data_IF_446017068267
#
_entry.id   IF_446017068267
#
_cell.length_a   1.000
_cell.length_b   1.000
_cell.length_c   1.000
_cell.angle_alpha   90.00
_cell.angle_beta   90.00
_cell.angle_gamma   90.00
#
_symmetry.space_group_name_H-M   'P 1'
#
loop_
_entity.id
_entity.type
_entity.pdbx_description
1 polymer ?
#
# COMPACT_ATOMS: atom_id res chain seq x y z
N UNK A 1 -48.22 19.85 -24.67
CA UNK A 1 -46.78 19.82 -25.48
C UNK A 1 -46.53 19.30 -26.93
N UNK A 2 -45.83 19.84 -26.99
CA UNK A 2 -45.63 19.28 -28.37
C UNK A 2 -45.00 17.58 -28.61
N UNK A 3 -45.15 16.96 -29.00
CA UNK A 3 -44.97 15.38 -29.05
C UNK A 3 -43.55 14.83 -29.58
N UNK A 4 -42.96 16.45 -29.78
CA UNK A 4 -41.76 15.82 -30.73
C UNK A 4 -40.98 16.51 -29.88
N UNK A 5 -41.34 17.26 -28.75
CA UNK A 5 -40.08 17.95 -27.83
C UNK A 5 -40.23 16.58 -26.45
N UNK A 6 -41.43 16.04 -26.36
CA UNK A 6 -41.02 14.75 -25.54
C UNK A 6 -40.25 13.69 -26.09
N UNK A 7 -40.35 13.64 -27.28
CA UNK A 7 -39.42 12.18 -27.71
C UNK A 7 -38.20 12.66 -27.67
N UNK A 8 -37.61 14.09 -28.12
CA UNK A 8 -36.69 14.40 -28.00
C UNK A 8 -36.01 14.69 -26.62
N UNK A 9 -36.49 14.54 -25.97
CA UNK A 9 -36.59 15.27 -24.40
C UNK A 9 -36.01 13.12 -23.76
N UNK A 10 -36.93 12.42 -24.09
CA UNK A 10 -36.68 11.40 -23.34
C UNK A 10 -35.17 10.28 -24.62
N UNK A 11 -35.39 10.69 -25.67
CA UNK A 11 -33.93 10.12 -26.69
C UNK A 11 -32.64 11.21 -25.80
N UNK A 12 -32.64 12.42 -25.53
CA UNK A 12 -32.14 12.98 -24.22
C UNK A 12 -31.64 12.08 -22.87
N UNK A 13 -32.75 11.29 -22.61
CA UNK A 13 -32.38 10.96 -21.34
C UNK A 13 -31.81 9.42 -21.47
N UNK A 14 -32.26 8.73 -22.27
CA UNK A 14 -31.51 7.49 -22.93
C UNK A 14 -30.27 7.66 -23.59
N UNK A 15 -29.99 9.06 -24.24
CA UNK A 15 -28.43 8.83 -24.41
C UNK A 15 -27.73 8.99 -22.92
N UNK A 16 -27.94 10.19 -22.31
CA UNK A 16 -27.44 10.66 -20.89
C UNK A 16 -27.03 9.07 -20.04
N UNK A 17 -28.11 8.24 -20.12
CA UNK A 17 -27.85 6.70 -19.35
C UNK A 17 -27.03 5.79 -20.42
N UNK A 18 -26.79 5.96 -21.47
CA UNK A 18 -25.45 5.50 -22.29
C UNK A 18 -24.41 5.82 -22.09
N UNK A 19 -24.10 7.14 -21.86
CA UNK A 19 -23.06 7.41 -21.79
C UNK A 19 -22.33 7.49 -20.01
N UNK A 20 -23.34 7.41 -19.52
CA UNK A 20 -23.02 6.68 -17.83
C UNK A 20 -22.63 5.47 -17.78
N UNK A 21 -23.40 4.70 -18.51
CA UNK A 21 -22.72 3.80 -18.68
C UNK A 21 -21.42 3.16 -19.36
N UNK A 22 -21.22 3.84 -20.52
CA UNK A 22 -19.88 3.80 -20.77
C UNK A 22 -18.89 4.27 -20.18
N UNK A 23 -19.02 5.42 -19.29
CA UNK A 23 -18.04 5.91 -18.37
C UNK A 23 -17.25 5.13 -17.41
N UNK A 24 -18.61 4.69 -16.95
CA UNK A 24 -18.99 3.78 -15.76
C UNK A 24 -17.48 2.23 -15.85
N UNK A 25 -17.73 1.96 -17.26
CA UNK A 25 -17.20 0.68 -17.96
C UNK A 25 -15.89 1.42 -18.05
N UNK A 26 -15.56 2.71 -18.59
CA UNK A 26 -14.12 2.82 -19.45
C UNK A 26 -13.51 2.90 -17.59
N UNK A 27 -14.12 3.29 -16.58
CA UNK A 27 -13.28 3.59 -15.25
C UNK A 27 -13.03 2.48 -14.42
N UNK A 28 -14.42 1.34 -14.29
CA UNK A 28 -13.78 0.06 -14.34
C UNK A 28 -12.71 -0.74 -14.83
N UNK A 29 -12.20 -0.12 -16.17
CA UNK A 29 -11.21 -1.11 -17.11
C UNK A 29 -10.00 0.01 -16.70
N UNK A 30 -9.86 1.18 -16.57
CA UNK A 30 -8.93 1.63 -16.03
C UNK A 30 -8.09 1.26 -14.75
N UNK A 31 -9.35 1.71 -13.62
CA UNK A 31 -8.70 0.98 -12.61
C UNK A 31 -8.46 -1.03 -12.38
N UNK A 32 -9.22 -1.88 -13.48
CA UNK A 32 -8.69 -3.05 -13.18
C UNK A 32 -7.51 -3.11 -14.00
N UNK A 33 -6.69 -2.26 -14.66
CA UNK A 33 -5.54 -2.41 -15.41
C UNK A 33 -4.47 -1.68 -14.54
N UNK A 34 -4.80 -0.76 -13.85
CA UNK A 34 -3.91 -0.34 -12.82
C UNK A 34 -3.95 -1.06 -11.40
N UNK A 35 -4.51 -1.70 -10.82
CA UNK A 35 -5.02 -2.98 -10.22
C UNK A 35 -4.32 -4.33 -9.85
N UNK A 36 -3.94 -4.74 -11.84
CA UNK A 36 -3.30 -5.97 -11.96
C UNK A 36 -1.88 -5.33 -12.33
N UNK A 37 -1.51 -4.11 -12.70
CA UNK A 37 -0.04 -3.35 -12.55
C UNK A 37 0.62 -3.54 -11.15
N UNK A 38 -0.14 -3.19 -10.74
CA UNK A 38 0.22 -3.75 -9.03
C UNK A 38 0.36 -4.82 -8.46
N UNK A 39 -0.77 -6.13 -8.83
CA UNK A 39 -0.73 -6.79 -8.50
C UNK A 39 0.96 -8.01 -9.01
N UNK A 40 0.84 -7.50 -10.21
CA UNK A 40 2.26 -8.06 -10.75
C UNK A 40 3.68 -7.20 -9.94
N UNK A 41 3.65 -6.14 -9.97
CA UNK A 41 4.84 -5.45 -9.42
C UNK A 41 4.84 -6.01 -8.11
N UNK A 42 4.04 -6.57 -7.35
CA UNK A 42 3.42 -7.07 -5.70
C UNK A 42 4.37 -8.13 -5.71
N UNK A 43 3.73 -9.16 -6.92
CA UNK A 43 4.60 -10.55 -6.90
C UNK A 43 5.92 -10.72 -7.20
N UNK A 44 6.10 -9.50 -8.22
CA UNK A 44 7.47 -9.79 -8.89
C UNK A 44 8.79 -8.83 -7.78
N UNK A 45 8.59 -8.26 -6.77
CA UNK A 45 8.77 -7.50 -5.13
C UNK A 45 8.77 -8.73 -4.83
N UNK A 46 8.21 -8.99 -3.89
CA UNK A 46 7.99 -10.44 -3.10
C UNK A 46 9.46 -10.60 -2.43
N UNK A 47 10.04 -11.87 -3.86
CA UNK A 47 11.07 -12.48 -3.42
C UNK A 47 11.94 -11.66 -2.66
N UNK A 48 12.50 -10.19 -2.99
CA UNK A 48 13.20 -9.58 -2.12
C UNK A 48 13.21 -8.99 -0.74
N UNK A 49 11.51 -9.01 -0.81
CA UNK A 49 10.72 -8.23 0.29
C UNK A 49 11.58 -8.63 1.53
N UNK A 50 11.97 -9.96 1.84
CA UNK A 50 12.40 -10.30 3.17
C UNK A 50 14.13 -9.83 3.61
N UNK A 51 14.83 -9.22 2.28
CA UNK A 51 16.07 -8.76 2.34
C UNK A 51 16.42 -7.38 2.58
N UNK A 52 15.29 -6.35 2.10
CA UNK A 52 15.00 -5.17 1.93
C UNK A 52 12.95 -4.35 2.83
N UNK A 53 13.02 -5.34 3.22
CA UNK A 53 11.47 -5.03 4.02
C UNK A 53 12.00 -4.90 5.71
N UNK A 54 11.01 -3.95 6.26
CA UNK A 54 11.00 -3.22 7.93
C UNK A 54 10.40 -4.93 8.80
N UNK A 55 11.01 -5.06 9.62
CA UNK A 55 10.05 -5.16 10.86
C UNK A 55 8.99 -4.55 11.19
N UNK A 56 7.86 -4.53 11.32
CA UNK A 56 6.79 -3.98 11.48
C UNK A 56 6.22 -3.58 12.99
N UNK A 57 5.96 -3.21 13.74
CA UNK A 57 5.46 -3.27 15.09
C UNK A 57 4.20 -3.77 15.49
N UNK A 58 3.84 -4.76 15.82
CA UNK A 58 2.67 -5.56 16.24
C UNK A 58 1.92 -4.94 17.50
N UNK A 59 3.32 -4.75 18.55
CA UNK A 59 2.70 -4.66 19.86
C UNK A 59 3.95 -4.32 20.81
N UNK A 60 3.64 -2.80 21.51
CA UNK A 60 4.51 -2.81 22.48
C UNK A 60 4.14 -1.53 23.62
N UNK A 61 4.77 -2.27 24.46
CA UNK A 61 3.97 -1.28 26.09
C UNK A 61 4.94 -0.03 26.13
N UNK A 62 4.56 0.95 26.64
CA UNK A 62 5.07 2.36 26.45
C UNK A 62 4.88 2.79 27.83
N UNK A 63 6.26 3.55 28.33
CA UNK A 63 6.42 4.51 29.45
C UNK A 63 5.87 5.98 29.42
N UNK A 64 6.49 6.36 30.71
CA UNK A 64 5.55 7.71 30.99
C UNK A 64 6.58 8.84 30.32
N UNK A 65 7.98 8.48 29.80
CA UNK A 65 8.65 8.66 29.28
C UNK A 65 8.85 8.84 27.54
N UNK A 66 7.79 7.65 27.09
CA UNK A 66 7.23 7.72 25.67
C UNK A 66 8.00 6.82 24.90
N UNK A 67 9.22 6.03 25.88
CA UNK A 67 10.10 4.81 25.65
C UNK A 67 9.15 3.59 25.44
N UNK A 68 9.41 2.75 24.70
CA UNK A 68 8.72 1.71 24.34
C UNK A 68 9.66 0.13 24.83
N UNK A 69 8.91 -0.74 25.41
CA UNK A 69 9.30 -1.79 26.05
C UNK A 69 8.74 -2.94 25.46
N UNK A 70 8.89 -4.08 25.76
CA UNK A 70 8.04 -5.47 25.42
C UNK A 70 7.68 -5.40 24.00
N UNK A 71 8.31 -5.05 22.94
CA UNK A 71 8.23 -4.99 21.81
C UNK A 71 8.22 -6.09 21.06
N UNK A 72 6.95 -6.31 20.32
CA UNK A 72 6.50 -7.80 19.50
C UNK A 72 6.56 -6.86 17.85
N UNK A 73 7.21 -7.44 17.23
CA UNK A 73 7.16 -7.71 15.57
C UNK A 73 6.04 -8.23 14.80
N UNK A 74 5.80 -8.14 13.63
CA UNK A 74 4.88 -8.88 12.92
C UNK A 74 6.41 -9.93 12.24
N UNK A 75 5.65 -11.12 11.87
CA UNK A 75 7.19 -12.17 12.07
C UNK A 75 7.51 -11.75 10.12
N UNK A 76 6.69 -11.65 9.33
CA UNK A 76 7.05 -10.97 7.69
C UNK A 76 7.18 -9.75 7.75
N UNK A 77 8.56 -9.38 7.34
CA UNK A 77 9.44 -8.10 6.94
C UNK A 77 7.87 -7.30 5.87
N UNK A 78 8.02 -6.10 5.83
CA UNK A 78 6.64 -5.45 4.68
C UNK A 78 7.80 -3.68 4.12
N UNK A 79 6.88 -3.67 3.10
CA UNK A 79 8.18 -2.48 2.40
C UNK A 79 6.95 -1.22 2.65
N UNK A 80 6.90 0.03 3.22
CA UNK A 80 6.07 0.76 3.15
C UNK A 80 5.55 1.29 2.44
N UNK A 81 4.87 1.29 1.38
CA UNK A 81 4.35 2.09 0.52
C UNK A 81 3.43 3.35 -0.28
N UNK A 82 2.83 3.92 1.50
CA UNK A 82 1.86 5.13 1.63
C UNK A 82 1.69 5.32 2.72
N UNK A 83 1.10 6.47 2.83
CA UNK A 83 0.54 6.81 4.05
C UNK A 83 -1.18 7.58 3.51
N UNK A 84 -2.04 7.25 4.14
CA UNK A 84 -3.36 8.02 4.35
C UNK A 84 -3.86 8.44 5.63
N UNK A 85 -4.94 9.42 5.16
CA UNK A 85 -5.97 9.99 6.44
C UNK A 85 -5.99 8.81 7.61
N UNK A 86 -5.97 8.30 8.66
CA UNK A 86 -6.09 7.12 9.24
C UNK A 86 -8.27 7.11 9.35
N UNK A 87 -8.47 6.05 9.08
CA UNK A 87 -9.94 5.74 9.41
C UNK A 87 -9.83 5.74 11.15
N UNK A 88 -11.50 6.45 11.44
CA UNK A 88 -11.31 7.08 12.81
C UNK A 88 -10.98 5.94 14.18
N UNK A 89 -11.73 4.42 13.25
CA UNK A 89 -11.29 3.15 14.07
C UNK A 89 -11.10 2.18 13.84
N UNK A 90 -10.34 1.38 14.01
CA UNK A 90 -10.06 0.03 13.39
C UNK A 90 -11.23 -0.94 13.13
N UNK A 91 -11.15 -1.80 11.83
CA UNK A 91 -12.36 -2.85 11.67
C UNK A 91 -12.44 -4.07 12.30
N UNK A 92 -11.59 -4.67 12.79
CA UNK A 92 -11.56 -5.70 14.16
C UNK A 92 -12.10 -4.94 15.61
N UNK A 93 -11.29 -3.79 15.73
CA UNK A 93 -12.18 -3.17 17.44
C UNK A 93 -12.68 -2.06 17.04
N UNK A 94 -13.87 -1.79 16.85
CA UNK A 94 -14.71 -0.33 16.95
C UNK A 94 -14.15 1.03 18.45
N UNK A 95 -13.95 0.03 19.27
CA UNK A 95 -13.43 0.66 20.78
C UNK A 95 -11.53 1.32 20.46
N UNK A 96 -10.91 1.09 19.38
CA UNK A 96 -9.82 1.32 19.20
C UNK A 96 -9.46 2.41 18.18
N UNK A 97 -9.09 3.81 18.28
CA UNK A 97 -8.80 4.73 17.24
C UNK A 97 -7.98 4.94 16.80
N UNK A 98 -7.72 4.88 15.77
CA UNK A 98 -6.51 4.33 14.72
C UNK A 98 -5.85 5.86 14.81
N UNK A 99 -4.23 6.23 14.92
CA UNK A 99 -3.63 7.39 14.96
C UNK A 99 -2.62 7.73 13.46
N UNK A 100 -2.96 6.10 13.20
CA UNK A 100 -1.64 5.70 12.31
C UNK A 100 -1.81 4.78 10.75
N UNK A 101 -2.01 5.32 9.61
CA UNK A 101 -2.04 4.20 8.56
C UNK A 101 -1.56 4.23 8.00
N UNK A 102 -1.02 2.69 7.44
CA UNK A 102 -0.12 2.85 6.52
C UNK A 102 0.13 1.75 5.13
N UNK A 103 -0.28 1.32 4.19
CA UNK A 103 -0.59 0.76 2.87
C UNK A 103 1.33 0.34 3.03
N UNK A 104 1.10 -1.76 3.06
CA UNK A 104 2.42 -2.30 3.17
C UNK A 104 2.65 -3.49 2.10
N UNK A 105 3.45 -3.54 1.31
CA UNK A 105 3.68 -4.87 0.91
C UNK A 105 4.55 -5.66 1.51
N UNK A 106 4.10 -7.08 1.87
CA UNK A 106 4.64 -8.23 2.67
C UNK A 106 5.59 -9.28 1.99
N UNK A 107 6.27 -10.01 2.54
CA UNK A 107 6.61 -10.68 2.07
C UNK A 107 6.44 -11.88 0.83
N UNK A 108 5.33 -12.02 1.23
CA UNK A 108 4.14 -12.77 0.43
C UNK A 108 3.15 -12.20 -0.54
N UNK A 109 3.98 -11.35 -0.91
CA UNK A 109 3.26 -10.82 -1.68
C UNK A 109 1.95 -9.89 -1.96
N UNK A 110 1.12 -9.71 -0.44
CA UNK A 110 0.01 -9.49 -0.14
C UNK A 110 0.24 -7.80 -0.19
N UNK A 111 -0.74 -7.27 -0.08
CA UNK A 111 -0.63 -5.77 0.76
C UNK A 111 -1.29 -5.66 1.39
N UNK A 112 -1.42 -4.99 2.54
CA UNK A 112 -2.03 -4.64 3.53
C UNK A 112 -1.99 -3.26 4.33
N UNK A 113 -3.07 -3.05 4.89
CA UNK A 113 -3.05 -1.72 5.77
C UNK A 113 -2.33 -1.96 7.31
N UNK A 114 -1.19 -1.20 8.05
CA UNK A 114 -0.95 -1.24 8.94
C UNK A 114 -1.61 -0.35 9.88
N UNK A 115 -2.85 -0.42 10.53
CA UNK A 115 -3.69 1.06 11.56
C UNK A 115 -2.99 0.39 12.90
N UNK A 116 -2.24 1.49 13.42
CA UNK A 116 -1.80 2.01 14.54
C UNK A 116 -3.05 2.57 15.72
N UNK A 117 -2.97 2.21 16.81
CA UNK A 117 -3.51 2.57 18.25
C UNK A 117 -2.56 3.00 19.17
N UNK A 118 -2.50 4.40 18.97
CA UNK A 118 -1.57 4.49 20.78
C UNK A 118 -2.29 4.71 21.74
N UNK A 119 -2.44 4.58 22.73
CA UNK A 119 -2.55 4.66 24.11
C UNK A 119 -1.42 5.32 24.93
N UNK A 120 -1.78 6.12 26.31
CA UNK A 120 -0.56 6.09 26.92
C UNK A 120 0.43 4.64 28.04
N UNK A 121 -0.35 3.61 27.83
CA UNK A 121 0.50 2.87 28.23
C UNK A 121 0.90 1.81 27.00
N UNK A 122 0.36 1.93 25.73
CA UNK A 122 0.71 0.58 24.80
C UNK A 122 0.40 1.19 23.29
N UNK A 123 1.20 0.88 22.55
CA UNK A 123 0.76 0.59 21.02
C UNK A 123 0.59 -0.41 20.63
N UNK A 124 -0.57 -0.74 19.91
CA UNK A 124 -1.04 -2.30 19.44
C UNK A 124 -1.29 -1.49 17.84
N UNK A 125 -1.41 -2.83 16.99
CA UNK A 125 -1.53 -2.64 15.26
C UNK A 125 -2.41 -3.73 15.06
N UNK A 126 -3.20 -3.26 13.91
CA UNK A 126 -4.06 -4.23 13.37
C UNK A 126 -3.34 -4.06 11.29
N UNK A 127 -3.60 -5.61 11.13
CA UNK A 127 -2.96 -6.02 9.64
C UNK A 127 -4.06 -6.77 9.15
N UNK A 128 -4.92 -5.21 8.13
CA UNK A 128 -5.86 -5.53 7.04
C UNK A 128 -5.21 -5.56 6.33
N UNK A 129 -5.84 -7.24 5.32
CA UNK A 129 -5.45 -7.24 4.22
C UNK A 129 -6.02 -6.26 3.08
N UNK A 130 -5.38 -5.71 2.20
CA UNK A 130 -6.13 -5.14 0.99
C UNK A 130 -5.54 -5.81 -0.24
N UNK A 131 -7.01 -5.38 -1.02
CA UNK A 131 -6.67 -6.09 -2.66
C UNK A 131 -5.93 -4.75 -3.47
N UNK A 132 -5.12 -5.11 -4.10
CA UNK A 132 -4.57 -4.30 -5.55
C UNK A 132 -5.25 -2.91 -6.00
N UNK A 133 -6.61 -3.41 -6.00
CA UNK A 133 -7.36 -2.51 -6.47
C UNK A 133 -7.83 -1.50 -5.28
N UNK A 134 -8.21 -1.86 -4.22
CA UNK A 134 -8.73 -1.11 -3.13
C UNK A 134 -7.28 -0.11 -2.48
N UNK A 135 -5.93 -0.64 -2.59
CA UNK A 135 -4.79 -0.15 -2.60
C UNK A 135 -4.36 1.54 -3.71
N UNK A 136 -4.53 0.76 -4.85
CA UNK A 136 -4.52 1.63 -5.65
C UNK A 136 -5.70 3.03 -5.82
N UNK A 137 -7.17 2.52 -5.10
CA UNK A 137 -8.64 3.76 -5.12
C UNK A 137 -7.28 4.75 -3.98
N UNK A 138 -7.46 4.04 -2.53
CA UNK A 138 -6.63 4.57 -2.00
C UNK A 138 -5.82 5.70 -1.91
N UNK A 139 -4.75 4.83 -2.52
CA UNK A 139 -3.48 5.57 -2.24
C UNK A 139 -2.63 6.05 -3.59
N UNK A 140 -3.73 5.78 -4.86
CA UNK A 140 -3.46 6.14 -6.08
C UNK A 140 -1.60 5.72 -6.61
N UNK A 141 -1.56 6.63 -7.66
CA UNK A 141 0.01 6.02 -7.94
C UNK A 141 1.13 6.00 -7.16
N UNK A 142 1.10 6.56 -6.07
CA UNK A 142 1.54 6.44 -5.06
C UNK A 142 2.22 5.39 -4.28
N UNK A 143 1.77 4.46 -4.80
CA UNK A 143 1.90 2.75 -4.01
C UNK A 143 2.84 2.20 -5.36
N UNK A 144 2.29 2.61 -6.65
CA UNK A 144 3.39 1.99 -7.33
C UNK A 144 4.56 2.58 -7.57
N UNK A 145 4.52 4.38 -7.54
CA UNK A 145 5.91 4.93 -7.52
C UNK A 145 6.80 4.66 -6.30
N UNK A 146 6.53 4.27 -5.22
CA UNK A 146 6.99 3.96 -3.76
C UNK A 146 7.49 2.62 -4.16
N UNK A 147 6.87 1.61 -4.57
CA UNK A 147 7.16 0.04 -4.78
C UNK A 147 8.33 0.22 -5.67
N UNK A 148 8.42 1.33 -7.05
CA UNK A 148 9.87 1.21 -7.59
C UNK A 148 11.14 1.69 -7.45
N UNK A 149 10.83 2.79 -6.09
CA UNK A 149 11.83 3.73 -6.05
C UNK A 149 12.20 2.46 -4.70
N UNK A 150 11.61 1.51 -3.76
CA UNK A 150 12.13 1.33 -2.85
C UNK A 150 13.46 -0.49 -3.55
N UNK A 151 12.92 -0.70 -4.40
CA UNK A 151 13.46 -1.55 -5.64
C UNK A 151 14.36 -0.59 -6.54
N UNK A 152 14.59 0.28 -6.67
CA UNK A 152 15.90 1.06 -7.64
C UNK A 152 17.08 1.61 -6.30
N UNK A 153 16.41 2.02 -5.28
CA UNK A 153 17.50 2.26 -3.99
C UNK A 153 18.33 0.96 -3.55
N UNK A 154 17.40 -0.04 -3.55
CA UNK A 154 17.53 -1.53 -2.99
C UNK A 154 18.76 -1.88 -4.36
N UNK A 155 18.63 -1.69 -5.42
CA UNK A 155 19.64 -2.16 -6.78
C UNK A 155 20.39 -1.00 -6.52
N UNK A 156 20.55 -0.02 -6.13
CA UNK A 156 21.48 0.90 -6.13
C UNK A 156 22.75 0.42 -5.23
N UNK A 157 22.09 -0.09 -4.12
CA UNK A 157 22.81 -0.47 -3.01
C UNK A 157 23.95 -1.77 -3.25
N UNK A 158 22.88 -2.70 -3.52
CA UNK A 158 23.67 -3.86 -4.07
C UNK A 158 24.63 -3.50 -5.05
N UNK A 159 25.03 -2.95 -5.79
CA UNK A 159 25.85 -2.66 -6.68
C UNK A 159 26.97 -1.77 -6.54
N UNK A 160 26.83 -0.33 -5.49
CA UNK A 160 28.03 -0.41 -4.39
C UNK A 160 28.41 -1.26 -3.45
N UNK A 161 27.51 -1.96 -3.48
CA UNK A 161 28.48 -3.39 -2.48
C UNK A 161 29.18 -4.23 -3.10
N UNK A 162 28.55 -4.69 -4.33
CA UNK A 162 29.62 -5.72 -5.05
C UNK A 162 30.63 -4.69 -5.85
N UNK A 163 30.73 -3.66 -5.94
CA UNK A 163 31.57 -2.87 -6.38
C UNK A 163 32.68 -2.51 -5.22
N UNK A 164 33.00 -2.53 -4.16
CA UNK A 164 33.58 -2.29 -2.95
C UNK A 164 33.98 -3.30 -2.69
N UNK A 165 33.14 -4.68 -2.97
CA UNK A 165 33.61 -6.26 -2.41
C UNK A 165 34.34 -6.39 -3.35
N UNK A 166 34.52 -6.46 -4.69
CA UNK A 166 35.39 -6.49 -6.39
C UNK A 166 36.95 -5.44 -6.00
N UNK A 167 37.02 -4.47 -5.37
CA UNK A 167 37.84 -3.55 -4.92
C UNK A 167 38.49 -4.29 -3.59
N UNK A 168 37.71 -5.13 -2.85
CA UNK A 168 38.69 -6.10 -1.46
C UNK A 168 38.99 -6.86 -1.73
N UNK A 169 38.55 -7.63 -2.88
CA UNK A 169 39.43 -8.92 -3.51
C UNK A 169 40.71 -8.47 -4.14
N UNK A 170 40.28 -7.38 -4.78
CA UNK A 170 41.63 -6.96 -5.62
C UNK A 170 43.21 -6.95 -4.94
N UNK A 171 42.50 -5.97 -3.93
CA UNK A 171 43.51 -5.99 -3.05
C UNK A 171 44.11 -6.86 -2.23
N UNK A 172 43.41 -7.94 -1.44
CA UNK A 172 43.82 -9.31 -1.00
C UNK A 172 44.56 -10.24 -2.20
N UNK A 173 44.31 -10.04 -3.17
CA UNK A 173 44.82 -10.60 -4.11
C UNK A 173 46.24 -9.98 -4.54
N UNK A 174 46.48 -9.05 -4.64
CA UNK A 174 47.63 -8.22 -5.07
C UNK A 174 48.92 -8.62 -4.16
#
# INVERSE_FOLDING_TARGET
MDPIIEEGYTRLLETLEELQAKKEESASKVQENAGALLARMAADTAPVVGRMGLDMLRRAKREASGELYDQEYYEKKMIVLGKTDPLPYRPDDPSKPIDTQICVLGEDGNLFEVMYTTTEIRIDSYLAPLAPEEAFDLYGYDVVVMLYRALYEYAEKEEELTAALARTLEYIIS
#
